data_IF_516250355493
#
_entry.id   IF_516250355493
#
_cell.length_a   1.000
_cell.length_b   1.000
_cell.length_c   1.000
_cell.angle_alpha   90.00
_cell.angle_beta   90.00
_cell.angle_gamma   90.00
#
_symmetry.space_group_name_H-M   'P 1'
#
loop_
_entity.id
_entity.type
_entity.pdbx_description
1 polymer ?
#
# COMPACT_ATOMS: atom_id res chain seq x y z
N UNK A 1 -18.71 18.04 11.31
CA UNK A 1 -19.65 16.89 10.63
C UNK A 1 -19.54 15.80 10.40
N UNK A 2 -19.74 14.54 11.61
CA UNK A 2 -19.64 13.61 11.53
C UNK A 2 -20.77 12.53 11.15
N UNK A 3 -20.64 11.72 10.34
CA UNK A 3 -21.51 10.62 9.60
C UNK A 3 -21.15 9.01 9.86
N UNK A 4 -22.06 8.42 10.69
CA UNK A 4 -22.24 7.12 10.83
C UNK A 4 -22.58 6.31 9.81
N UNK A 5 -21.32 5.38 10.01
CA UNK A 5 -21.40 3.80 8.94
C UNK A 5 -21.62 2.62 9.44
N UNK A 6 -22.26 1.52 8.91
CA UNK A 6 -22.38 0.20 9.41
C UNK A 6 -20.96 0.03 9.60
N UNK A 7 -20.80 -0.97 10.67
CA UNK A 7 -19.26 -1.46 10.97
C UNK A 7 -19.18 -2.21 9.68
N UNK A 8 -19.68 -3.19 8.91
CA UNK A 8 -19.86 -3.94 7.74
C UNK A 8 -19.25 -3.38 7.11
N UNK A 9 -20.31 -2.43 6.48
CA UNK A 9 -19.98 -1.23 5.20
C UNK A 9 -18.26 -0.77 5.68
N UNK A 10 -17.70 -0.25 6.58
CA UNK A 10 -16.27 0.17 6.90
C UNK A 10 -15.26 -1.06 6.81
N UNK A 11 -15.69 -1.64 6.97
CA UNK A 11 -14.66 -3.23 6.77
C UNK A 11 -14.86 -3.51 5.55
N UNK A 12 -15.77 -3.72 4.66
CA UNK A 12 -15.95 -4.06 3.00
C UNK A 12 -14.87 -2.72 2.34
N UNK A 13 -15.13 -1.74 2.77
CA UNK A 13 -14.44 -0.27 2.25
C UNK A 13 -13.35 -0.91 2.41
N UNK A 14 -12.28 -0.71 3.57
CA UNK A 14 -10.99 -0.79 4.07
C UNK A 14 -10.87 -2.22 3.28
N UNK A 15 -11.13 -3.48 3.38
CA UNK A 15 -10.89 -4.14 3.05
C UNK A 15 -10.21 -4.19 0.92
N UNK A 16 -11.72 -3.54 0.50
CA UNK A 16 -11.58 -3.09 -0.87
C UNK A 16 -10.27 -2.11 -1.23
N UNK A 17 -10.24 -0.82 -0.18
CA UNK A 17 -8.63 -0.07 -0.30
C UNK A 17 -7.44 -0.93 -0.41
N UNK A 18 -7.56 -1.93 0.67
CA UNK A 18 -6.69 -2.86 1.37
C UNK A 18 -5.78 -3.21 -0.66
N UNK A 19 -7.02 -3.75 -1.17
CA UNK A 19 -6.78 -4.92 -2.08
C UNK A 19 -6.06 -4.29 -2.84
N UNK A 20 -7.14 -2.96 -3.58
CA UNK A 20 -6.24 -2.47 -4.34
C UNK A 20 -4.65 -1.39 -4.31
N UNK A 21 -4.67 -1.34 -2.99
CA UNK A 21 -3.49 -0.93 -2.85
C UNK A 21 -2.39 -1.90 -3.19
N UNK A 22 -2.73 -3.19 -2.69
CA UNK A 22 -1.81 -4.35 -3.26
C UNK A 22 -1.42 -4.43 -4.74
N UNK A 23 -2.80 -4.15 -5.68
CA UNK A 23 -2.15 -4.30 -7.13
C UNK A 23 -1.59 -3.23 -7.20
N UNK A 24 -1.85 -1.93 -6.93
CA UNK A 24 -0.68 -0.81 -7.01
C UNK A 24 0.33 -1.53 -6.97
N UNK A 25 0.91 -1.91 -5.43
CA UNK A 25 2.25 -2.34 -5.49
C UNK A 25 2.64 -3.72 -6.31
N UNK A 26 1.88 -4.16 -6.07
CA UNK A 26 2.21 -5.37 -7.46
C UNK A 26 2.58 -4.89 -9.00
N UNK A 27 1.87 -3.96 -9.55
CA UNK A 27 2.01 -2.89 -10.54
C UNK A 27 3.43 -2.42 -10.78
N UNK A 28 3.78 -1.92 -9.84
CA UNK A 28 4.74 -1.28 -9.29
C UNK A 28 6.32 -2.45 -9.59
N UNK A 29 6.14 -3.43 -8.63
CA UNK A 29 7.04 -4.64 -8.73
C UNK A 29 7.22 -5.22 -10.05
N UNK A 30 6.16 -5.19 -10.38
CA UNK A 30 6.15 -5.75 -12.48
C UNK A 30 7.01 -5.00 -13.40
N UNK A 31 6.82 -3.84 -13.01
CA UNK A 31 7.49 -2.69 -13.93
C UNK A 31 8.76 -2.82 -14.08
N UNK A 32 9.55 -3.53 -12.78
CA UNK A 32 10.81 -3.58 -12.34
C UNK A 32 11.48 -4.85 -12.51
N UNK A 33 10.20 -5.58 -12.81
CA UNK A 33 11.41 -6.92 -12.38
C UNK A 33 11.63 -7.10 -10.74
N UNK A 34 10.87 -6.73 -10.34
CA UNK A 34 11.38 -6.82 -8.57
C UNK A 34 10.10 -8.13 -7.74
N UNK A 35 10.43 -8.58 -6.97
CA UNK A 35 9.36 -9.31 -6.01
C UNK A 35 9.77 -8.85 -4.91
N UNK A 36 9.98 -8.09 -4.46
CA UNK A 36 10.05 -7.27 -3.12
C UNK A 36 10.43 -5.64 -2.64
N UNK A 37 9.72 -5.64 -2.39
CA UNK A 37 9.07 -3.69 -2.21
C UNK A 37 10.46 -3.53 -1.52
N UNK A 38 11.28 -3.74 -0.37
CA UNK A 38 12.43 -3.45 0.37
C UNK A 38 13.56 -3.30 -0.71
N UNK A 39 13.72 -4.45 -1.76
CA UNK A 39 15.01 -4.83 -2.09
C UNK A 39 14.86 -3.68 -3.47
N UNK A 40 13.38 -3.30 -4.51
CA UNK A 40 12.63 -2.56 -4.87
C UNK A 40 13.21 -1.11 -4.93
N UNK A 41 12.88 -0.87 -3.52
CA UNK A 41 13.54 0.57 -2.95
C UNK A 41 14.88 0.66 -2.78
N UNK A 42 15.58 -0.35 -1.92
CA UNK A 42 16.92 -0.15 -2.36
C UNK A 42 17.80 0.02 -3.39
N UNK A 43 17.47 -0.57 -4.46
CA UNK A 43 17.98 -0.65 -5.72
C UNK A 43 17.90 0.82 -6.10
N UNK A 44 16.26 1.16 -5.97
CA UNK A 44 15.94 2.94 -6.69
C UNK A 44 16.65 3.79 -6.03
N UNK A 45 17.37 3.28 -4.90
CA UNK A 45 17.77 4.87 -3.96
C UNK A 45 19.44 4.26 -4.08
N UNK A 46 20.15 3.12 -4.37
CA UNK A 46 21.49 2.87 -5.16
C UNK A 46 21.56 3.42 -6.28
N UNK A 47 20.83 3.83 -7.32
CA UNK A 47 20.64 4.01 -8.22
C UNK A 47 20.94 2.93 -9.46
N UNK A 48 20.52 1.91 -8.91
CA UNK A 48 20.93 0.32 -9.80
C UNK A 48 19.52 0.22 -10.60
N UNK A 49 18.72 0.92 -10.51
CA UNK A 49 17.26 1.21 -11.48
C UNK A 49 17.61 2.50 -11.32
N UNK A 50 17.72 2.55 -12.85
CA UNK A 50 17.84 4.29 -13.13
C UNK A 50 16.03 4.71 -13.48
N UNK A 51 15.96 5.85 -12.96
CA UNK A 51 14.88 6.38 -12.92
C UNK A 51 13.68 6.20 -12.04
N UNK A 52 14.13 5.28 -11.64
CA UNK A 52 13.03 4.49 -10.38
C UNK A 52 12.77 5.44 -8.86
N UNK A 53 13.59 6.61 -8.86
CA UNK A 53 12.87 7.18 -7.71
C UNK A 53 11.91 7.55 -7.31
N UNK A 54 11.21 7.98 -8.51
CA UNK A 54 9.97 8.49 -8.35
C UNK A 54 9.11 7.41 -8.18
N UNK A 55 8.65 6.35 -8.50
CA UNK A 55 8.31 4.69 -8.08
C UNK A 55 8.41 4.58 -6.80
N UNK A 56 10.13 4.50 -6.22
CA UNK A 56 10.47 4.30 -5.08
C UNK A 56 9.42 5.23 -4.09
N UNK A 57 9.59 6.16 -4.26
CA UNK A 57 8.53 6.99 -3.18
C UNK A 57 6.93 6.81 -3.05
N UNK A 58 6.55 6.29 -4.36
CA UNK A 58 5.38 6.29 -4.28
C UNK A 58 5.11 5.03 -3.89
N UNK A 59 6.06 3.72 -4.04
CA UNK A 59 5.82 2.64 -2.84
C UNK A 59 6.39 2.90 -1.72
N UNK A 60 6.63 4.00 -1.09
CA UNK A 60 6.81 4.00 0.58
C UNK A 60 5.43 4.71 0.94
N UNK A 61 4.63 5.83 0.20
CA UNK A 61 3.12 6.42 0.54
C UNK A 61 2.59 4.56 0.46
N UNK A 62 2.64 4.18 -0.74
CA UNK A 62 1.73 2.65 -0.51
C UNK A 62 1.35 2.03 0.53
N UNK A 63 3.01 1.07 1.01
CA UNK A 63 3.40 0.85 1.87
C UNK A 63 2.94 1.80 3.41
N UNK A 64 2.96 3.00 3.53
CA UNK A 64 2.66 3.17 5.08
C UNK A 64 1.27 3.85 4.79
N UNK A 65 0.47 3.57 3.93
CA UNK A 65 -1.34 3.71 3.13
C UNK A 65 -1.55 2.24 4.03
N UNK A 66 -0.88 1.43 3.34
CA UNK A 66 -1.51 -0.14 3.65
C UNK A 66 -1.16 -0.34 4.80
N UNK A 67 -0.30 -0.33 5.82
CA UNK A 67 -0.35 -0.28 7.16
C UNK A 67 -1.22 0.71 7.98
N UNK A 68 -1.39 1.80 7.72
CA UNK A 68 -2.21 2.38 7.95
C UNK A 68 -4.04 1.68 7.81
N UNK A 69 -4.06 1.43 6.81
CA UNK A 69 -5.32 0.41 6.55
C UNK A 69 -5.37 -0.74 7.25
N UNK A 70 -4.39 -1.51 7.36
CA UNK A 70 -4.52 -2.71 8.08
C UNK A 70 -4.76 -2.32 9.67
N UNK A 71 -3.81 -1.67 10.37
CA UNK A 71 -4.16 -1.00 11.52
C UNK A 71 -5.54 -0.68 11.89
N UNK A 72 -6.29 0.19 10.98
CA UNK A 72 -7.80 0.61 10.78
C UNK A 72 -8.34 -0.67 10.70
N UNK A 73 -8.12 -1.71 10.09
CA UNK A 73 -9.05 -2.89 10.11
C UNK A 73 -9.37 -3.84 11.56
N UNK A 74 -7.78 -4.18 11.96
CA UNK A 74 -7.51 -4.50 13.20
C UNK A 74 -8.37 -3.73 14.25
N UNK A 75 -8.15 -2.25 14.17
CA UNK A 75 -9.57 -1.90 15.34
C UNK A 75 -11.06 -1.81 14.96
N UNK A 76 -11.61 -1.84 13.64
CA UNK A 76 -12.63 -2.44 13.35
C UNK A 76 -13.19 -3.85 13.77
N UNK A 77 -12.24 -4.71 13.71
CA UNK A 77 -12.69 -6.16 13.81
C UNK A 77 -12.57 -6.47 15.10
N UNK A 78 -11.31 -5.77 16.16
CA UNK A 78 -11.36 -6.35 17.43
C UNK A 78 -12.47 -5.73 18.69
N UNK A 79 -13.07 -4.69 17.94
CA UNK A 79 -14.62 -4.46 18.83
C UNK A 79 -15.79 -5.04 18.59
#
# INVERSE_FOLDING_TARGET
MSVSIEKETAKELVTFKLQHLREEIQSILNKWEEDNTDDFISKAKSGTLENAEMDAILMRQLLADYKRLKDLLESITSN
#
